data_IF_723306739323
#
_entry.id   IF_723306739323
#
_cell.length_a   1.000
_cell.length_b   1.000
_cell.length_c   1.000
_cell.angle_alpha   90.00
_cell.angle_beta   90.00
_cell.angle_gamma   90.00
#
_symmetry.space_group_name_H-M   'P 1'
#
loop_
_entity.id
_entity.type
_entity.pdbx_description
1 polymer ?
#
# COMPACT_ATOMS: atom_id res chain seq x y z
N UNK A 1 -23.37 -22.22 53.24
CA UNK A 1 -21.80 -21.81 53.36
C UNK A 1 -22.08 -20.35 51.98
N UNK A 2 -22.38 -20.18 51.59
CA UNK A 2 -22.72 -19.06 50.42
C UNK A 2 -21.29 -18.43 49.96
N UNK A 3 -20.76 -18.88 49.03
CA UNK A 3 -19.18 -18.44 48.63
C UNK A 3 -19.47 -16.97 47.75
N UNK A 4 -19.65 -16.00 48.13
CA UNK A 4 -19.72 -14.91 47.05
C UNK A 4 -18.71 -14.68 46.03
N UNK A 5 -18.99 -14.48 44.56
CA UNK A 5 -18.28 -14.35 43.70
C UNK A 5 -17.00 -13.13 43.70
N UNK A 6 -15.65 -14.01 43.87
CA UNK A 6 -14.56 -12.74 43.43
C UNK A 6 -14.91 -11.92 42.27
N UNK A 7 -14.52 -11.10 43.58
CA UNK A 7 -14.20 -9.08 43.27
C UNK A 7 -13.08 -9.19 41.60
N UNK A 8 -13.14 -9.38 40.52
CA UNK A 8 -12.67 -9.50 39.36
C UNK A 8 -12.24 -8.15 39.59
N UNK A 9 -11.39 -7.84 38.92
CA UNK A 9 -10.61 -6.45 38.72
C UNK A 9 -11.10 -6.27 37.49
N UNK A 10 -11.78 -4.72 37.44
CA UNK A 10 -12.36 -4.54 35.65
C UNK A 10 -11.12 -4.44 34.65
N UNK A 11 -11.47 -5.26 33.89
CA UNK A 11 -10.99 -6.32 32.39
C UNK A 11 -10.31 -4.68 31.77
N UNK A 12 -9.27 -4.08 32.09
CA UNK A 12 -8.59 -2.58 32.00
C UNK A 12 -8.47 -3.75 30.54
N UNK A 13 -8.32 -3.43 29.14
CA UNK A 13 -8.00 -3.76 28.45
C UNK A 13 -6.83 -3.08 27.94
N UNK A 14 -5.85 -4.13 28.13
CA UNK A 14 -4.55 -3.16 27.80
C UNK A 14 -3.77 -2.54 27.14
N UNK A 15 -2.73 -1.62 27.02
CA UNK A 15 -2.10 -0.24 26.20
C UNK A 15 -2.72 -0.46 24.72
N UNK A 16 -2.68 -2.02 24.38
CA UNK A 16 -2.88 -2.23 22.83
C UNK A 16 -3.61 -1.68 22.56
N UNK A 17 -5.16 -1.92 23.28
CA UNK A 17 -6.32 -0.98 22.56
C UNK A 17 -6.81 0.52 23.40
N UNK A 18 -5.83 0.90 23.42
CA UNK A 18 -5.82 2.52 23.63
C UNK A 18 -5.08 3.13 22.41
N UNK A 19 -4.21 2.07 21.28
CA UNK A 19 -3.92 2.90 20.46
C UNK A 19 -4.48 3.22 19.30
N UNK A 20 -4.90 4.51 18.40
CA UNK A 20 -5.72 4.03 17.50
C UNK A 20 -4.66 3.54 16.02
N UNK A 21 -5.03 2.61 15.43
CA UNK A 21 -4.71 1.76 14.66
C UNK A 21 -4.60 2.58 13.30
N UNK A 22 -3.99 2.37 12.25
CA UNK A 22 -4.08 3.06 10.71
C UNK A 22 -3.57 1.52 10.35
N UNK A 23 -4.21 1.59 9.03
CA UNK A 23 -3.83 0.48 7.92
C UNK A 23 -2.80 1.44 6.85
N UNK A 24 -1.51 0.95 7.13
CA UNK A 24 -0.57 1.63 5.79
C UNK A 24 -0.83 1.25 4.28
N UNK A 25 -1.09 1.70 3.52
CA UNK A 25 -1.21 1.44 2.65
C UNK A 25 0.02 0.49 2.01
N UNK A 26 -0.17 -0.52 1.54
CA UNK A 26 1.02 -1.23 0.51
C UNK A 26 0.96 -0.40 -0.80
N UNK A 27 2.31 -0.03 -1.16
CA UNK A 27 3.21 0.51 -2.06
C UNK A 27 4.10 -0.45 -2.98
N UNK A 28 3.70 -0.62 -4.15
CA UNK A 28 4.80 -1.56 -5.15
C UNK A 28 5.78 -0.29 -5.98
N UNK A 29 7.06 -0.75 -5.84
CA UNK A 29 8.01 -0.42 -6.56
C UNK A 29 7.51 -0.34 -8.15
N UNK A 30 7.69 0.66 -8.77
CA UNK A 30 7.66 0.12 -10.27
C UNK A 30 8.68 0.56 -10.99
N UNK A 31 9.32 0.03 -12.13
CA UNK A 31 10.12 -0.21 -12.61
C UNK A 31 9.78 1.26 -14.34
N UNK A 32 10.68 2.65 -13.88
CA UNK A 32 10.41 3.39 -15.08
C UNK A 32 11.73 3.77 -15.97
N UNK A 33 11.52 3.98 -17.16
CA UNK A 33 12.75 4.33 -18.04
C UNK A 33 12.51 5.62 -18.50
N UNK A 34 13.61 6.65 -18.74
CA UNK A 34 13.36 7.83 -19.40
C UNK A 34 13.59 7.84 -20.64
N UNK A 35 12.66 8.12 -21.40
CA UNK A 35 12.93 8.37 -22.94
C UNK A 35 13.15 10.16 -23.72
N UNK A 36 13.84 9.65 -24.40
CA UNK A 36 13.89 11.02 -25.06
C UNK A 36 13.49 10.72 -26.52
N UNK A 37 12.37 11.44 -26.43
CA UNK A 37 11.34 11.53 -28.17
C UNK A 37 12.70 12.43 -28.74
N UNK A 38 11.75 12.51 -30.50
CA UNK A 38 12.27 12.75 -31.26
C UNK A 38 12.61 14.00 -31.55
N UNK A 39 11.22 15.11 -31.04
CA UNK A 39 11.02 16.23 -30.57
C UNK A 39 12.18 16.58 -29.58
N UNK A 40 12.66 16.16 -29.23
CA UNK A 40 13.41 16.48 -28.13
C UNK A 40 13.20 16.50 -26.51
N UNK A 41 11.29 16.05 -26.66
CA UNK A 41 10.79 16.05 -25.11
C UNK A 41 11.68 14.87 -24.06
N UNK A 42 11.36 14.92 -22.92
CA UNK A 42 11.85 13.85 -22.11
C UNK A 42 10.65 13.07 -21.39
N UNK A 43 10.46 11.59 -21.23
CA UNK A 43 9.09 11.13 -21.11
C UNK A 43 9.72 10.25 -20.13
N UNK A 44 8.72 10.36 -18.90
CA UNK A 44 8.71 8.50 -18.47
C UNK A 44 7.96 7.51 -18.39
N UNK A 45 8.39 6.18 -18.48
CA UNK A 45 7.24 5.28 -18.81
C UNK A 45 7.57 4.19 -18.64
N UNK A 46 6.84 3.39 -18.11
CA UNK A 46 6.79 1.92 -17.67
C UNK A 46 6.79 0.92 -18.64
N UNK A 47 7.23 -0.18 -18.27
CA UNK A 47 7.20 -0.96 -19.07
C UNK A 47 5.90 -1.79 -20.09
N UNK A 48 4.80 -1.80 -19.07
CA UNK A 48 3.55 -1.93 -19.68
C UNK A 48 2.86 -0.47 -20.39
N UNK A 49 2.96 0.56 -20.21
CA UNK A 49 3.18 1.65 -21.89
C UNK A 49 3.89 1.43 -22.98
N UNK A 50 5.13 0.77 -22.57
CA UNK A 50 6.00 0.52 -23.61
C UNK A 50 5.15 -0.27 -24.76
N UNK A 51 4.70 -2.36 -24.18
CA UNK A 51 4.18 -2.63 -24.38
C UNK A 51 2.80 -2.40 -25.12
N UNK A 52 1.95 -1.60 -24.34
CA UNK A 52 0.73 -1.14 -25.38
C UNK A 52 1.16 -0.02 -26.85
N UNK A 53 2.95 0.90 -26.58
CA UNK A 53 2.53 1.58 -27.78
C UNK A 53 3.13 0.69 -29.09
N UNK A 54 3.80 -0.01 -28.54
CA UNK A 54 4.43 -1.48 -29.85
C UNK A 54 3.58 -2.33 -30.17
N UNK A 55 2.29 -2.19 -29.65
CA UNK A 55 1.31 -3.65 -30.04
C UNK A 55 0.20 -2.15 -31.02
N UNK A 56 0.35 -1.03 -31.68
CA UNK A 56 -0.05 -0.46 -32.26
C UNK A 56 0.56 0.40 -33.03
N UNK A 57 1.51 0.05 -33.66
CA UNK A 57 2.32 0.42 -34.90
C UNK A 57 2.37 -1.03 -35.11
N UNK A 58 2.08 -2.52 -34.95
CA UNK A 58 1.77 -3.24 -36.06
C UNK A 58 0.90 -3.75 -36.37
N UNK A 59 -0.43 -2.62 -36.70
CA UNK A 59 -1.44 -3.07 -37.26
C UNK A 59 -2.38 -2.11 -38.24
#
# INVERSE_FOLDING_TARGET
>A
MTESPINAPPFSPGPESELLKFRVPEVEDIEVVLIRLEDGTVVARTAAELEAEGSQRES
#
